data_IF_102337448651
#
_entry.id   IF_102337448651
#
_cell.length_a   1.000
_cell.length_b   1.000
_cell.length_c   1.000
_cell.angle_alpha   90.00
_cell.angle_beta   90.00
_cell.angle_gamma   90.00
#
_symmetry.space_group_name_H-M   'P 1'
#
loop_
_entity.id
_entity.type
_entity.pdbx_description
1 polymer ?
#
# COMPACT_ATOMS: atom_id res chain seq x y z
N UNK A 1 -1.21 -2.95 21.29
CA UNK A 1 0.33 -3.43 20.20
C UNK A 1 -0.67 -4.39 19.26
N UNK A 2 -0.40 -4.07 17.88
CA UNK A 2 -0.48 -3.97 16.84
C UNK A 2 -0.02 -5.97 17.02
N UNK A 3 -0.78 -6.35 16.03
CA UNK A 3 -0.76 -7.88 15.36
C UNK A 3 0.63 -8.30 14.89
N UNK A 4 0.84 -7.25 14.44
CA UNK A 4 2.07 -7.13 13.02
C UNK A 4 1.54 -7.99 11.55
N UNK A 5 -0.08 -8.32 11.62
CA UNK A 5 0.01 -8.57 10.33
C UNK A 5 -1.62 -8.47 10.32
N UNK A 6 -1.99 -8.07 9.49
CA UNK A 6 -3.62 -7.89 8.61
C UNK A 6 -3.88 -9.20 8.19
N UNK A 7 -4.53 -9.95 8.34
CA UNK A 7 -5.08 -11.00 8.06
C UNK A 7 -6.15 -11.00 6.91
N UNK A 8 -6.96 -10.12 6.98
CA UNK A 8 -7.36 -10.17 6.27
C UNK A 8 -7.38 -9.50 4.64
N UNK A 9 -6.16 -9.14 4.69
CA UNK A 9 -5.39 -8.65 3.50
C UNK A 9 -4.71 -9.96 3.02
N UNK A 10 -4.83 -11.55 3.56
CA UNK A 10 -4.28 -12.95 2.77
C UNK A 10 -4.56 -12.88 1.61
N UNK A 11 -5.67 -12.57 0.75
CA UNK A 11 -5.73 -12.91 -0.52
C UNK A 11 -5.22 -11.34 -0.89
N UNK A 12 -5.21 -10.16 -0.94
CA UNK A 12 -4.75 -9.52 -1.60
C UNK A 12 -3.02 -9.34 -1.81
N UNK A 13 -1.98 -9.79 -0.45
CA UNK A 13 -1.03 -10.30 -0.69
C UNK A 13 -0.46 -11.75 -1.01
N UNK A 14 -1.39 -12.19 -1.75
CA UNK A 14 -1.44 -13.60 -2.76
C UNK A 14 -1.66 -12.65 -3.74
N UNK A 15 -2.41 -12.24 -3.80
CA UNK A 15 -2.35 -11.29 -5.50
C UNK A 15 -1.43 -10.80 -5.91
N UNK A 16 -1.29 -10.04 -4.91
CA UNK A 16 0.56 -8.94 -5.59
C UNK A 16 1.66 -9.96 -5.39
N UNK A 17 1.83 -11.13 -4.81
CA UNK A 17 2.76 -11.92 -4.92
C UNK A 17 2.82 -12.35 -6.43
N UNK A 18 1.38 -13.13 -6.74
CA UNK A 18 1.06 -13.60 -8.13
C UNK A 18 1.85 -12.49 -9.81
N UNK A 19 1.25 -11.50 -9.44
CA UNK A 19 1.69 -9.78 -10.49
C UNK A 19 3.22 -9.58 -10.18
N UNK A 20 4.04 -9.43 -8.61
CA UNK A 20 4.97 -8.85 -8.83
C UNK A 20 6.23 -9.47 -9.53
N UNK A 21 6.36 -10.45 -9.77
CA UNK A 21 7.17 -11.19 -10.75
C UNK A 21 7.62 -10.24 -11.66
N UNK A 22 9.37 -9.66 -11.06
CA UNK A 22 10.18 -8.86 -12.31
C UNK A 22 10.09 -7.28 -12.55
N UNK A 23 8.46 -6.59 -11.72
CA UNK A 23 8.06 -5.50 -11.52
C UNK A 23 8.58 -5.33 -10.12
N UNK A 24 8.64 -3.45 -10.14
CA UNK A 24 8.98 -2.86 -9.29
C UNK A 24 8.10 -2.59 -8.54
N UNK A 25 8.19 -2.49 -7.33
CA UNK A 25 7.04 -2.93 -6.27
C UNK A 25 6.97 -1.51 -5.48
N UNK A 26 5.99 -0.73 -5.11
CA UNK A 26 5.76 0.15 -4.32
C UNK A 26 4.74 0.13 -2.92
N UNK A 27 5.25 -0.11 -1.94
CA UNK A 27 3.90 -0.14 -0.26
C UNK A 27 3.96 1.32 0.25
N UNK A 28 2.84 2.09 0.24
CA UNK A 28 2.57 2.86 0.86
C UNK A 28 1.67 2.57 1.87
N UNK A 29 1.85 3.32 2.98
CA UNK A 29 1.76 2.66 4.22
C UNK A 29 1.93 1.71 4.98
N UNK A 30 3.33 0.71 4.32
CA UNK A 30 3.78 -0.16 4.73
C UNK A 30 3.47 -1.17 5.43
N UNK A 31 3.34 -0.36 7.17
CA UNK A 31 3.63 -1.10 8.20
C UNK A 31 4.50 -1.92 8.03
N UNK A 32 4.29 -3.10 9.02
CA UNK A 32 5.14 -4.24 8.95
C UNK A 32 5.94 -4.99 7.55
N UNK A 33 5.65 -4.49 6.54
CA UNK A 33 5.80 -4.94 4.84
C UNK A 33 5.75 -6.30 4.33
N UNK A 34 4.62 -6.78 5.45
CA UNK A 34 4.17 -8.19 4.99
C UNK A 34 4.09 -8.28 3.06
N UNK A 35 3.20 -7.11 2.54
CA UNK A 35 2.82 -6.93 1.71
C UNK A 35 4.27 -7.00 0.11
N UNK A 36 5.55 -6.25 0.76
CA UNK A 36 6.28 -6.10 0.61
C UNK A 36 7.42 -7.72 0.09
N UNK A 37 7.55 -8.56 1.73
CA UNK A 37 7.36 -9.82 1.63
C UNK A 37 7.26 -10.52 0.71
N UNK A 38 5.51 -10.59 0.30
CA UNK A 38 5.07 -11.05 -0.54
C UNK A 38 5.51 -10.94 -1.69
N UNK A 39 5.27 -9.66 -1.97
CA UNK A 39 6.14 -9.23 -3.93
C UNK A 39 7.45 -9.63 -3.82
N UNK A 40 8.66 -9.23 -2.69
CA UNK A 40 9.90 -9.81 -3.16
C UNK A 40 9.97 -11.10 -2.82
N UNK A 41 9.73 -11.94 -2.11
CA UNK A 41 9.62 -13.57 -2.44
C UNK A 41 8.97 -14.26 -4.04
N UNK A 42 8.15 -13.27 -4.44
CA UNK A 42 7.76 -13.96 -5.63
C UNK A 42 8.45 -13.53 -6.70
N UNK A 43 9.44 -12.69 -6.69
CA UNK A 43 10.99 -12.27 -7.45
C UNK A 43 10.17 -11.04 -7.85
N UNK A 44 9.79 -9.82 -6.92
CA UNK A 44 9.59 -8.90 -7.63
C UNK A 44 10.91 -8.08 -7.84
N UNK A 45 11.23 -6.93 -9.15
CA UNK A 45 12.51 -6.52 -9.47
C UNK A 45 13.35 -5.82 -8.22
N UNK A 46 12.46 -5.04 -8.05
CA UNK A 46 12.92 -4.13 -6.57
C UNK A 46 11.10 -3.85 -5.79
N UNK A 47 11.63 -3.61 -4.85
CA UNK A 47 10.79 -2.44 -3.92
C UNK A 47 10.89 -1.42 -2.88
N UNK A 48 10.10 -0.88 -3.16
CA UNK A 48 9.99 0.19 -1.86
C UNK A 48 8.94 0.59 -0.95
N UNK A 49 9.39 0.77 0.26
CA UNK A 49 8.30 0.50 1.05
C UNK A 49 8.11 2.10 2.03
N UNK A 50 7.26 2.75 2.15
CA UNK A 50 7.13 4.21 2.75
C UNK A 50 6.18 3.43 4.28
N UNK A 51 6.68 4.18 5.47
CA UNK A 51 5.53 4.55 6.78
C UNK A 51 6.73 5.38 6.90
N UNK A 52 5.90 6.41 8.01
CA UNK A 52 6.09 7.17 9.19
C UNK A 52 6.91 6.47 10.68
N UNK A 53 6.26 5.49 10.66
CA UNK A 53 6.65 4.98 12.00
C UNK A 53 8.55 3.93 11.69
N UNK A 54 9.12 4.36 12.72
CA UNK A 54 10.70 3.71 12.67
C UNK A 54 9.97 2.24 13.08
N UNK A 55 9.42 2.24 14.29
CA UNK A 55 9.11 0.77 14.76
C UNK A 55 8.55 -0.63 13.96
N UNK A 56 7.83 0.10 12.86
CA UNK A 56 7.33 -0.50 12.07
C UNK A 56 7.92 -0.91 10.72
N UNK A 57 9.04 0.04 10.42
CA UNK A 57 10.00 0.39 9.76
C UNK A 57 11.15 -1.16 9.99
N UNK A 58 11.64 -1.18 11.71
CA UNK A 58 12.32 -2.03 12.26
C UNK A 58 11.89 -3.35 12.12
N UNK A 59 10.41 -3.21 12.45
CA UNK A 59 9.73 -5.08 12.05
C UNK A 59 9.70 -4.92 10.80
N UNK A 60 9.50 -4.19 9.60
CA UNK A 60 9.82 -4.87 7.94
C UNK A 60 11.08 -4.96 8.07
N UNK A 61 12.03 -5.10 8.28
CA UNK A 61 13.12 -4.84 7.95
C UNK A 61 13.42 -6.72 8.64
N UNK A 62 12.74 -6.83 9.75
CA UNK A 62 13.19 -8.09 10.67
C UNK A 62 12.72 -8.97 9.55
N UNK A 63 11.03 -8.62 9.09
CA UNK A 63 10.28 -9.38 8.45
C UNK A 63 10.84 -9.96 6.69
N UNK A 64 11.85 -8.68 6.50
CA UNK A 64 12.66 -8.77 4.95
C UNK A 64 13.80 -10.18 5.17
N UNK A 65 14.49 -9.82 6.41
CA UNK A 65 15.30 -10.70 6.85
C UNK A 65 15.39 -12.28 7.11
N UNK A 66 13.97 -12.45 7.95
CA UNK A 66 13.76 -13.86 8.15
C UNK A 66 12.98 -14.58 7.17
N UNK A 67 12.72 -13.65 5.82
CA UNK A 67 13.11 -14.50 4.52
C UNK A 67 13.92 -14.51 3.85
N UNK A 68 15.06 -14.39 4.42
CA UNK A 68 16.39 -13.93 3.24
C UNK A 68 16.30 -12.95 1.65
N UNK A 69 15.57 -12.37 2.26
CA UNK A 69 15.72 -11.46 1.18
C UNK A 69 16.87 -10.39 0.93
N UNK A 70 17.05 -9.64 0.07
CA UNK A 70 18.33 -8.80 -0.05
C UNK A 70 18.10 -7.22 -0.43
N UNK A 71 19.06 -6.53 -0.47
CA UNK A 71 19.36 -5.15 -0.14
C UNK A 71 18.55 -4.66 -1.64
N UNK A 72 17.97 -5.37 -2.35
CA UNK A 72 17.10 -4.71 -3.27
C UNK A 72 15.91 -4.40 -2.98
N UNK A 73 15.43 -4.20 -1.50
CA UNK A 73 14.35 -3.75 -0.87
C UNK A 73 14.10 -2.58 0.07
N UNK A 74 13.87 -1.20 -0.51
CA UNK A 74 14.15 0.09 0.54
C UNK A 74 13.07 0.23 1.19
N UNK A 75 13.52 0.45 2.38
CA UNK A 75 12.42 1.17 3.44
C UNK A 75 12.85 2.22 3.49
N UNK A 76 11.67 3.19 3.34
CA UNK A 76 11.84 4.34 3.98
C UNK A 76 11.14 5.16 4.64
N UNK A 77 11.49 5.84 5.85
CA UNK A 77 10.82 6.58 6.86
C UNK A 77 10.42 7.77 6.21
N UNK A 78 9.37 8.07 6.01
CA UNK A 78 8.71 9.58 5.59
C UNK A 78 7.23 9.32 5.76
N UNK A 79 6.90 10.43 6.08
CA UNK A 79 4.96 10.98 5.69
C UNK A 79 4.68 10.44 4.29
N UNK A 80 4.30 9.66 3.83
CA UNK A 80 3.84 9.45 2.59
C UNK A 80 3.23 10.22 1.77
N UNK A 81 2.41 11.68 2.06
CA UNK A 81 2.28 12.35 1.06
C UNK A 81 3.06 13.32 0.58
N UNK A 82 4.02 13.95 1.66
CA UNK A 82 5.37 13.83 1.41
C UNK A 82 6.19 13.97 0.35
N UNK A 83 6.67 12.59 0.64
CA UNK A 83 6.94 11.69 -0.29
C UNK A 83 6.94 11.60 -1.56
N UNK A 84 5.11 11.23 -2.14
CA UNK A 84 5.08 11.31 -2.74
C UNK A 84 5.09 12.77 -4.34
N UNK A 85 5.10 13.74 -3.06
CA UNK A 85 4.74 15.23 -3.79
C UNK A 85 6.78 14.96 -3.97
N UNK A 86 7.88 14.86 -3.32
CA UNK A 86 9.51 14.83 -3.59
C UNK A 86 9.63 13.38 -4.22
N UNK A 87 8.81 12.25 -4.99
CA UNK A 87 9.20 11.71 -5.42
C UNK A 87 9.21 12.04 -6.97
N UNK A 88 10.23 11.84 -7.65
CA UNK A 88 10.71 12.60 -9.11
C UNK A 88 11.19 11.35 -9.85
N UNK A 89 11.33 11.21 -10.93
CA UNK A 89 11.81 10.18 -12.13
C UNK A 89 11.89 8.49 -11.48
N UNK A 90 11.12 8.39 -10.49
CA UNK A 90 10.63 6.57 -10.06
C UNK A 90 9.35 6.64 -10.95
N UNK A 91 9.41 5.32 -11.50
CA UNK A 91 8.13 4.60 -11.78
C UNK A 91 7.93 3.04 -11.03
N UNK A 92 6.69 2.76 -11.35
CA UNK A 92 6.51 1.52 -10.59
C UNK A 92 5.72 0.48 -11.31
N UNK A 93 5.61 -0.35 -11.31
CA UNK A 93 4.84 -1.45 -12.16
C UNK A 93 3.68 -1.68 -11.41
N UNK A 94 3.77 -2.18 -9.99
CA UNK A 94 2.77 -2.52 -9.10
C UNK A 94 2.92 -1.51 -7.91
N UNK A 95 1.71 -0.77 -7.54
CA UNK A 95 1.56 0.21 -6.29
C UNK A 95 0.44 -0.02 -5.33
N UNK A 96 0.64 -0.54 -4.20
CA UNK A 96 0.07 -1.01 -3.11
C UNK A 96 -0.56 0.19 -2.19
N UNK A 97 -1.58 0.75 -1.45
CA UNK A 97 -2.08 1.51 -1.04
C UNK A 97 -2.58 1.06 0.68
N UNK A 98 -2.23 1.33 1.65
CA UNK A 98 -3.26 1.05 2.51
C UNK A 98 -3.49 1.96 3.98
N UNK A 99 -3.79 3.05 3.46
CA UNK A 99 -3.87 4.50 4.79
C UNK A 99 -4.55 3.94 5.85
N UNK A 100 -4.26 3.95 6.82
CA UNK A 100 -5.07 4.61 8.43
C UNK A 100 -6.63 5.21 7.87
N UNK A 101 -7.43 4.87 8.33
CA UNK A 101 -8.77 5.85 8.55
C UNK A 101 -8.37 7.50 8.97
N UNK A 102 -7.41 7.24 9.77
CA UNK A 102 -6.74 8.92 10.30
C UNK A 102 -5.39 8.74 10.45
N UNK A 103 -4.41 9.39 10.57
CA UNK A 103 -3.19 9.63 10.61
C UNK A 103 -2.54 10.88 11.17
N UNK A 104 -1.91 10.99 12.25
CA UNK A 104 -1.36 12.36 12.94
C UNK A 104 0.14 12.71 12.32
N UNK A 105 -0.04 13.51 10.88
CA UNK A 105 1.03 13.60 10.12
C UNK A 105 1.08 15.02 10.76
N UNK A 106 2.89 15.43 11.41
CA UNK A 106 3.51 16.42 12.08
C UNK A 106 3.65 17.34 10.78
N UNK A 107 3.26 17.27 9.80
CA UNK A 107 4.22 18.32 8.83
C UNK A 107 3.06 18.71 7.41
N UNK A 108 2.26 17.91 7.89
CA UNK A 108 0.60 18.47 6.94
C UNK A 108 -0.18 19.27 8.10
N UNK A 109 -0.51 20.71 7.77
CA UNK A 109 -1.22 21.66 9.00
C UNK A 109 -2.70 20.65 9.07
N UNK A 110 -2.63 19.28 9.68
CA UNK A 110 -4.08 18.58 9.65
C UNK A 110 -3.59 16.90 9.55
N UNK A 111 -4.74 16.54 10.20
CA UNK A 111 -4.56 14.98 10.39
C UNK A 111 -5.39 14.75 8.96
N UNK A 112 -4.40 13.84 8.18
CA UNK A 112 -5.00 12.96 7.14
C UNK A 112 -6.12 11.96 7.72
N UNK A 113 -6.84 12.00 6.62
CA UNK A 113 -8.52 11.83 6.71
C UNK A 113 -8.44 10.95 5.50
N UNK A 114 -8.96 9.33 5.41
CA UNK A 114 -8.92 9.08 4.10
C UNK A 114 -10.15 9.50 3.21
N UNK A 115 -11.65 9.61 3.44
CA UNK A 115 -11.93 9.89 2.64
C UNK A 115 -11.91 11.49 1.91
N UNK A 116 -11.35 12.11 2.56
CA UNK A 116 -11.06 13.53 2.33
C UNK A 116 -9.80 13.34 1.34
N UNK A 117 -8.97 13.18 1.81
CA UNK A 117 -7.80 12.89 1.15
C UNK A 117 -7.14 11.93 0.66
N UNK A 118 -8.01 10.89 -0.18
CA UNK A 118 -7.84 9.61 -1.31
C UNK A 118 -7.65 10.11 -2.15
N UNK A 119 -8.22 11.34 -3.05
CA UNK A 119 -8.29 11.48 -4.47
C UNK A 119 -6.69 11.94 -4.52
N UNK A 120 -6.04 13.12 -3.93
CA UNK A 120 -5.01 13.57 -3.52
C UNK A 120 -3.75 12.67 -3.41
N UNK A 121 -4.29 11.59 -2.83
CA UNK A 121 -3.11 10.67 -2.69
C UNK A 121 -2.80 9.72 -3.66
N UNK A 122 -4.37 9.10 -4.29
CA UNK A 122 -4.25 8.69 -5.89
C UNK A 122 -3.52 9.25 -7.00
N UNK A 123 -3.76 10.65 -6.97
CA UNK A 123 -3.38 11.66 -8.07
C UNK A 123 -1.92 11.54 -7.74
N UNK A 124 -1.29 11.36 -6.59
CA UNK A 124 0.42 11.43 -6.88
C UNK A 124 0.47 10.34 -7.03
N UNK A 125 0.13 8.75 -6.68
CA UNK A 125 0.95 7.70 -6.72
C UNK A 125 0.82 7.30 -7.90
N UNK A 126 -0.63 8.08 -9.00
CA UNK A 126 -0.78 7.23 -10.21
C UNK A 126 0.31 8.78 -11.59
N UNK A 127 1.22 9.05 -10.88
CA UNK A 127 2.10 10.18 -11.34
C UNK A 127 3.57 9.04 -11.66
N UNK A 128 3.46 8.51 -10.39
CA UNK A 128 4.73 7.51 -10.48
C UNK A 128 3.99 5.95 -10.91
N UNK A 129 3.29 5.65 -11.42
CA UNK A 129 3.00 4.33 -11.57
C UNK A 129 3.30 4.42 -13.59
N UNK A 130 3.88 3.13 -13.33
CA UNK A 130 4.35 3.02 -15.25
C UNK A 130 3.20 2.31 -16.31
N UNK A 131 3.27 3.00 -17.21
CA UNK A 131 2.17 2.44 -18.63
C UNK A 131 1.95 1.11 -18.30
N UNK A 132 0.57 0.87 -18.43
CA UNK A 132 0.27 -0.85 -17.90
C UNK A 132 0.82 -1.17 -16.37
N UNK A 133 1.20 -0.54 -15.71
CA UNK A 133 1.05 -0.97 -14.02
C UNK A 133 -0.58 -0.85 -14.07
N UNK A 134 -0.48 -1.40 -12.31
CA UNK A 134 -1.97 -1.50 -11.28
C UNK A 134 -1.39 -1.15 -10.03
N UNK A 135 -2.26 0.25 -9.65
CA UNK A 135 -2.64 0.74 -8.37
C UNK A 135 -3.41 0.02 -7.10
N UNK A 136 -3.39 -1.03 -6.26
CA UNK A 136 -4.29 -1.30 -5.34
C UNK A 136 -4.47 -0.07 -4.33
N UNK A 137 -5.69 -0.12 -4.47
CA UNK A 137 -5.98 1.31 -3.35
C UNK A 137 -7.00 -0.04 -1.85
N UNK A 138 -6.90 0.16 -0.81
CA UNK A 138 -7.42 -0.49 0.00
C UNK A 138 -7.87 0.14 1.54
N UNK A 139 -8.66 0.61 2.03
CA UNK A 139 -8.86 1.34 3.46
C UNK A 139 -9.62 0.38 4.22
N UNK A 140 -10.15 0.56 5.91
CA UNK A 140 -10.71 0.27 6.74
C UNK A 140 -11.88 1.26 7.18
N UNK A 141 -12.20 2.01 6.77
CA UNK A 141 -13.04 2.67 6.49
C UNK A 141 -14.71 2.64 6.29
N UNK A 142 -15.47 1.76 7.27
CA UNK A 142 -16.82 1.37 6.87
C UNK A 142 -17.73 2.20 6.10
N UNK A 143 -17.37 3.18 5.33
CA UNK A 143 -18.43 4.39 4.75
C UNK A 143 -17.39 5.03 4.01
N UNK A 144 -16.38 4.37 3.43
CA UNK A 144 -15.81 4.67 2.38
C UNK A 144 -16.64 4.81 0.82
N UNK A 145 -16.55 6.29 0.20
CA UNK A 145 -16.94 5.89 -1.49
C UNK A 145 -15.52 7.04 -2.02
N UNK A 146 -15.64 6.09 -3.01
CA UNK A 146 -14.92 6.70 -4.32
C UNK A 146 -15.46 7.90 -4.51
N UNK A 147 -14.25 9.04 -4.56
CA UNK A 147 -14.78 10.21 -5.73
C UNK A 147 -14.68 10.08 -6.63
N UNK A 148 -15.97 11.04 -6.87
CA UNK A 148 -16.54 10.37 -8.65
C UNK A 148 -14.96 10.52 -9.57
N UNK A 149 -14.42 12.44 -9.19
CA UNK A 149 -13.78 12.85 -9.67
C UNK A 149 -12.06 11.91 -10.01
N UNK A 150 -11.86 11.06 -9.27
CA UNK A 150 -11.25 9.28 -9.40
C UNK A 150 -11.53 8.69 -10.66
N UNK A 151 -13.18 8.49 -10.23
CA UNK A 151 -13.56 7.33 -11.47
C UNK A 151 -13.55 7.93 -12.73
N UNK A 152 -13.72 9.33 -12.68
CA UNK A 152 -13.99 9.97 -14.44
C UNK A 152 -12.47 10.05 -14.70
N UNK A 153 -11.42 9.70 -13.84
CA UNK A 153 -9.88 10.34 -14.68
C UNK A 153 -9.18 8.78 -15.03
N UNK A 154 -9.69 7.74 -14.17
CA UNK A 154 -9.01 6.67 -14.40
C UNK A 154 -9.73 5.57 -14.17
N UNK A 155 -9.55 4.10 -14.66
CA UNK A 155 -10.12 2.95 -14.67
C UNK A 155 -10.47 2.24 -13.65
N UNK A 156 -11.15 2.36 -13.08
CA UNK A 156 -11.19 1.91 -11.14
C UNK A 156 -12.21 0.29 -10.99
N UNK A 157 -11.80 -0.48 -10.51
CA UNK A 157 -12.53 -1.70 -10.53
C UNK A 157 -12.67 -2.08 -8.80
N UNK A 158 -13.43 -2.37 -8.52
CA UNK A 158 -13.79 -2.76 -7.02
C UNK A 158 -13.46 -4.27 -7.12
N UNK A 159 -12.69 -4.69 -6.96
CA UNK A 159 -12.41 -6.43 -6.43
C UNK A 159 -12.60 -6.57 -5.05
N UNK A 160 -13.69 -5.75 -4.14
CA UNK A 160 -13.11 -6.17 -2.43
C UNK A 160 -13.15 -7.52 -2.23
N UNK A 161 -14.93 -7.97 -3.31
CA UNK A 161 -15.00 -9.31 -3.39
C UNK A 161 -13.90 -10.49 -3.65
N UNK A 162 -13.50 -10.10 -4.04
CA UNK A 162 -12.60 -10.89 -4.31
C UNK A 162 -11.17 -10.95 -3.77
N UNK A 163 -10.90 -10.03 -2.79
CA UNK A 163 -9.72 -9.90 -2.03
C UNK A 163 -10.76 -10.48 -0.51
N UNK A 164 -12.14 -10.90 0.33
CA UNK A 164 -11.87 -10.91 0.92
C UNK A 164 -12.28 -12.63 1.26
N UNK A 165 -11.38 -12.86 1.97
CA UNK A 165 -10.91 -14.29 2.57
C UNK A 165 -12.54 -14.84 3.12
N UNK A 166 -12.50 -16.06 3.30
CA UNK A 166 -14.31 -16.73 3.88
C UNK A 166 -13.99 -16.45 5.57
N UNK A 167 -12.58 -16.65 5.84
CA UNK A 167 -12.79 -16.31 7.68
C UNK A 167 -13.49 -14.87 7.39
N UNK A 168 -13.26 -13.67 6.55
CA UNK A 168 -14.28 -12.22 7.00
C UNK A 168 -15.44 -12.07 6.42
N UNK A 169 -16.36 -13.34 5.50
CA UNK A 169 -17.39 -12.87 4.73
C UNK A 169 -18.81 -12.45 5.29
N UNK A 170 -18.54 -13.13 6.68
CA UNK A 170 -19.61 -12.96 7.96
C UNK A 170 -19.71 -10.69 8.06
N UNK A 171 -18.39 -10.62 7.73
CA UNK A 171 -18.27 -9.02 8.08
C UNK A 171 -17.31 -8.02 6.44
N UNK A 172 -18.15 -8.34 5.19
CA UNK A 172 -17.94 -8.03 4.50
C UNK A 172 -17.04 -6.48 3.98
N UNK A 173 -16.97 -5.67 5.27
CA UNK A 173 -17.11 -4.37 5.11
C UNK A 173 -15.57 -4.36 6.67
N UNK A 174 -15.31 -4.91 6.09
CA UNK A 174 -13.78 -5.16 7.45
C UNK A 174 -12.41 -4.56 6.52
N UNK A 175 -12.62 -4.17 5.28
CA UNK A 175 -11.63 -3.42 4.57
C UNK A 175 -12.53 -2.51 3.08
#
# INVERSE_FOLDING_TARGET
>A
LDTGLFLDHRPMRLRIAAEAKGKRFLNLFCYTATATVHAAAAGARSTTSVDLSNTYLDWARRNLSLNGLSDLHRLERADVMAWLESARGQQFDLIFIDPPTFSNSKKLEGVFDVQRDHPRLLELAMKLLAPGGVLYFSNNFRRFRMDPAVEARYLVEDISAQTLDRDFQRNSRIH
#
